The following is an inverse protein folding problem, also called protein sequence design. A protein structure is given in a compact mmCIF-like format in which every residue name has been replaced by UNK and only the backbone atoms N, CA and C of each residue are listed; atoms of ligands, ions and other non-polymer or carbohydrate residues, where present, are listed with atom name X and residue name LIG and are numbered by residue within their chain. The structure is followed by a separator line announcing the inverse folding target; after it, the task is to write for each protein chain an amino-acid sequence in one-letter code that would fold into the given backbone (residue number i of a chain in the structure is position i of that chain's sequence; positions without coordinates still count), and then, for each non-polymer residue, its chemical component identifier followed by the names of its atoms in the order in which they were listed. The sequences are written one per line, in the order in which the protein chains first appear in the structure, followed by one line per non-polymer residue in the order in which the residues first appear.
data_IF_739705661483
#
_entry.id   IF_739705661483
#
_cell.length_a   1.000
_cell.length_b   1.000
_cell.length_c   1.000
_cell.angle_alpha   90.00
_cell.angle_beta   90.00
_cell.angle_gamma   90.00
#
_symmetry.space_group_name_H-M   'P 1'
#
loop_
_entity.id
_entity.type
_entity.pdbx_description
1 polymer ?
#
# COMPACT_ATOMS: atom_id res chain seq x y z
N UNK A 1 7.46 0.18 -16.84
CA UNK A 1 6.54 -0.49 -16.12
C UNK A 1 5.61 0.67 -15.13
N UNK A 2 6.62 1.09 -14.60
CA UNK A 2 6.15 2.51 -13.99
C UNK A 2 5.03 3.30 -14.79
N UNK A 3 5.17 3.56 -15.59
CA UNK A 3 4.19 4.74 -16.71
C UNK A 3 3.07 3.81 -17.11
N UNK A 4 3.16 2.51 -17.16
CA UNK A 4 1.70 1.89 -17.13
C UNK A 4 1.04 1.82 -15.77
N UNK A 5 1.54 1.45 -15.11
CA UNK A 5 0.71 1.74 -13.63
C UNK A 5 0.38 2.98 -13.29
N UNK A 6 1.28 3.92 -14.11
CA UNK A 6 0.18 5.61 -13.98
C UNK A 6 -0.62 5.56 -14.84
N UNK A 7 -0.49 5.19 -15.76
CA UNK A 7 -1.83 4.90 -16.97
C UNK A 7 -2.66 4.31 -16.26
N UNK A 8 -2.71 3.06 -15.47
CA UNK A 8 -3.50 2.62 -15.10
C UNK A 8 -4.09 3.21 -14.13
N UNK A 9 -3.89 3.84 -12.75
CA UNK A 9 -4.17 4.75 -12.12
C UNK A 9 -5.08 6.22 -12.36
N UNK A 10 -4.88 6.31 -13.48
CA UNK A 10 -5.19 7.45 -14.81
C UNK A 10 -6.76 6.72 -15.05
N UNK A 11 -6.94 5.27 -15.54
CA UNK A 11 -7.82 4.57 -16.21
C UNK A 11 -8.71 4.55 -14.53
N UNK A 12 -8.60 4.39 -13.33
CA UNK A 12 -9.23 3.68 -12.27
C UNK A 12 -9.49 5.02 -11.86
N UNK A 13 -9.20 6.13 -11.86
CA UNK A 13 -9.84 7.61 -11.66
C UNK A 13 -11.06 7.84 -12.35
N UNK A 14 -10.45 7.68 -13.96
CA UNK A 14 -11.31 8.10 -15.19
C UNK A 14 -13.19 6.95 -14.93
N UNK A 15 -13.01 5.89 -14.63
CA UNK A 15 -13.65 4.62 -14.75
C UNK A 15 -14.30 4.37 -13.19
N UNK A 16 -13.57 4.92 -11.71
CA UNK A 16 -14.60 5.05 -10.42
C UNK A 16 -15.20 5.81 -9.95
N UNK A 17 -14.38 7.12 -10.93
CA UNK A 17 -14.52 8.45 -9.71
C UNK A 17 -13.69 8.74 -9.05
N UNK A 18 -15.06 9.34 -8.25
CA UNK A 18 -14.96 10.39 -6.69
C UNK A 18 -14.83 9.27 -5.57
N UNK A 19 -14.89 7.54 -6.19
CA UNK A 19 -15.22 6.60 -5.27
C UNK A 19 -13.74 6.03 -4.77
N UNK A 20 -12.39 6.39 -5.43
CA UNK A 20 -11.21 6.41 -5.47
C UNK A 20 -10.92 7.69 -4.52
N UNK A 21 -10.10 7.57 -3.45
CA UNK A 21 -9.60 8.41 -2.96
C UNK A 21 -8.41 8.33 -2.82
N UNK A 22 -6.97 7.31 -3.00
CA UNK A 22 -5.91 7.15 -3.11
C UNK A 22 -5.54 6.20 -2.87
N UNK A 23 -4.29 5.86 -4.12
CA UNK A 23 -3.80 4.80 -4.64
C UNK A 23 -2.34 5.35 -4.85
N UNK A 24 -1.59 3.88 -4.06
CA UNK A 24 -0.22 3.88 -4.04
C UNK A 24 0.53 2.25 -4.49
N UNK A 25 1.97 2.98 -5.22
CA UNK A 25 2.65 1.29 -5.57
C UNK A 25 3.24 1.00 -4.25
N UNK A 26 3.16 -0.38 -3.89
CA UNK A 26 4.48 -0.68 -3.10
C UNK A 26 4.86 -2.19 -3.82
N UNK A 27 5.73 -2.41 -2.58
CA UNK A 27 6.54 -4.00 -2.84
C UNK A 27 7.49 -3.95 -3.94
N UNK A 28 8.41 -5.07 -5.09
CA UNK A 28 9.61 -5.26 -5.42
C UNK A 28 9.61 -3.63 -6.68
N UNK A 29 8.50 -3.84 -6.98
CA UNK A 29 8.55 -2.45 -8.33
C UNK A 29 8.81 -1.06 -7.45
N UNK A 30 7.96 -0.96 -6.74
CA UNK A 30 8.26 0.25 -5.90
C UNK A 30 9.74 0.74 -4.97
N UNK A 31 10.38 -0.59 -4.95
CA UNK A 31 11.71 -0.91 -4.55
C UNK A 31 12.50 -0.55 -5.37
N UNK A 32 12.27 -0.53 -6.69
CA UNK A 32 13.38 -0.53 -7.57
C UNK A 32 13.83 -1.84 -7.66
N UNK A 33 13.53 -2.81 -7.28
CA UNK A 33 13.98 -4.21 -7.27
C UNK A 33 13.38 -5.28 -8.83
N UNK A 34 12.82 -4.69 -9.14
CA UNK A 34 11.55 -5.27 -10.09
C UNK A 34 12.41 -6.23 -11.08
N UNK A 35 11.71 -7.15 -11.22
CA UNK A 35 12.63 -8.37 -12.19
C UNK A 35 11.47 -8.26 -13.46
N UNK A 36 11.20 -9.02 -14.64
CA UNK A 36 10.95 -9.19 -15.54
C UNK A 36 9.18 -9.68 -15.09
N UNK A 37 9.59 -10.20 -14.06
CA UNK A 37 8.15 -10.88 -13.41
C UNK A 37 7.51 -10.50 -12.35
N UNK A 38 8.51 -9.54 -11.81
CA UNK A 38 7.34 -8.84 -11.01
C UNK A 38 6.35 -8.22 -10.63
N UNK A 39 4.91 -8.53 -9.81
CA UNK A 39 3.52 -7.99 -9.96
C UNK A 39 3.76 -6.43 -9.36
N UNK A 40 2.72 -5.88 -10.12
CA UNK A 40 2.40 -4.55 -9.61
C UNK A 40 1.85 -4.70 -8.12
N UNK A 41 2.06 -4.04 -6.96
CA UNK A 41 1.21 -4.03 -5.51
C UNK A 41 0.76 -2.68 -5.61
N UNK A 42 -0.72 -2.61 -5.58
CA UNK A 42 -1.46 -1.28 -5.50
C UNK A 42 -2.21 -1.29 -4.21
N UNK A 43 -1.97 -0.42 -3.34
CA UNK A 43 -2.82 -0.06 -2.48
C UNK A 43 -3.61 0.85 -2.74
N UNK A 44 -5.34 0.57 -2.78
CA UNK A 44 -6.50 1.42 -3.33
C UNK A 44 -7.31 1.70 -2.52
N UNK A 45 -7.29 2.95 -1.96
CA UNK A 45 -8.22 3.49 -0.95
C UNK A 45 -9.49 4.03 -1.95
N UNK A 46 -10.55 3.52 -1.07
CA UNK A 46 -11.77 3.91 -2.29
C UNK A 46 -13.10 4.42 -0.67
N UNK A 47 -14.70 4.63 -1.41
CA UNK A 47 -15.37 5.29 -0.62
C UNK A 47 -16.44 4.61 -1.59
N UNK A 48 -17.37 4.81 -0.95
CA UNK A 48 -18.65 4.16 -1.28
C UNK A 48 -18.93 2.87 -2.18
N UNK A 49 -17.94 2.23 -1.89
CA UNK A 49 -18.25 0.95 -2.71
C UNK A 49 -17.71 -0.49 -1.48
N UNK A 50 -19.17 -1.07 -1.38
CA UNK A 50 -18.92 -2.61 -0.53
C UNK A 50 -17.95 -3.62 -0.98
N UNK A 51 -17.69 -3.92 0.51
CA UNK A 51 -16.34 -4.25 0.64
C UNK A 51 -17.01 -5.89 -0.25
N UNK A 52 -16.12 -6.76 -0.67
CA UNK A 52 -15.75 -7.85 -0.65
C UNK A 52 -15.04 -7.95 -2.34
N UNK A 53 -15.54 -9.29 -2.71
CA UNK A 53 -14.79 -9.98 -4.25
C UNK A 53 -14.49 -9.18 -5.17
N UNK A 54 -16.30 -8.48 -5.53
CA UNK A 54 -16.74 -7.72 -6.56
C UNK A 54 -16.22 -6.08 -6.70
N UNK A 55 -15.48 -5.68 -5.53
CA UNK A 55 -15.52 -4.64 -5.63
C UNK A 55 -13.56 -4.48 -5.95
N UNK A 56 -13.09 -5.78 -5.30
CA UNK A 56 -11.33 -6.16 -5.83
C UNK A 56 -11.62 -6.40 -7.58
N UNK A 57 -12.33 -7.25 -8.04
CA UNK A 57 -11.88 -7.47 -9.84
C UNK A 57 -12.69 -6.70 -10.04
N UNK A 58 -13.57 -5.19 -9.98
CA UNK A 58 -13.56 -4.28 -10.35
C UNK A 58 -12.45 -3.25 -10.98
N UNK A 59 -11.72 -3.08 -9.13
CA UNK A 59 -10.33 -2.52 -9.71
C UNK A 59 -9.37 -3.37 -10.72
N UNK A 60 -9.48 -4.84 -10.05
CA UNK A 60 -8.25 -5.29 -10.59
C UNK A 60 -8.14 -5.16 -12.65
N UNK A 61 -9.52 -5.48 -12.86
CA UNK A 61 -9.81 -5.41 -14.19
C UNK A 61 -9.47 -4.03 -14.96
N UNK A 62 -10.26 -2.70 -14.06
CA UNK A 62 -9.57 -1.40 -14.64
C UNK A 62 -7.90 -1.68 -14.85
N UNK A 63 -7.42 -1.98 -14.02
CA UNK A 63 -6.06 -2.04 -13.50
C UNK A 63 -5.35 -3.13 -14.80
N UNK A 64 -5.57 -4.10 -14.76
CA UNK A 64 -4.96 -5.53 -15.98
C UNK A 64 -5.23 -4.95 -17.50
N UNK A 65 -6.30 -4.15 -17.75
CA UNK A 65 -6.16 -3.74 -19.19
C UNK A 65 -4.96 -3.15 -19.56
N UNK A 66 -4.55 -2.10 -18.89
CA UNK A 66 -3.57 -1.70 -19.28
C UNK A 66 -2.49 -1.81 -18.52
N UNK A 67 -1.90 -2.87 -17.48
CA UNK A 67 -0.45 -3.59 -17.36
C UNK A 67 -0.61 -4.69 -17.66
N UNK A 68 -1.26 -5.45 -17.78
CA UNK A 68 -1.48 -6.47 -18.68
C UNK A 68 -0.16 -7.89 -17.88
N UNK A 69 -0.24 -7.57 -16.59
CA UNK A 69 1.04 -8.59 -15.95
C UNK A 69 0.09 -8.71 -14.20
N UNK A 70 0.43 -10.23 -13.72
CA UNK A 70 -0.13 -10.13 -12.67
C UNK A 70 -0.39 -8.54 -11.63
N UNK A 71 -0.73 -8.06 -11.06
CA UNK A 71 -1.33 -7.30 -9.97
C UNK A 71 -1.96 -7.54 -8.93
N UNK A 72 -1.38 -7.30 -7.73
CA UNK A 72 -2.06 -7.45 -6.05
C UNK A 72 -2.64 -6.35 -6.11
N UNK A 73 -3.92 -6.12 -5.79
CA UNK A 73 -4.56 -5.13 -5.47
C UNK A 73 -4.89 -5.58 -3.53
N UNK A 74 -4.78 -4.41 -2.80
CA UNK A 74 -5.26 -4.23 -1.86
C UNK A 74 -6.08 -2.99 -1.75
N UNK A 75 -7.81 -3.30 -1.43
CA UNK A 75 -8.49 -2.37 -1.30
C UNK A 75 -8.63 -2.18 -0.06
N UNK A 76 -9.03 -0.88 0.08
CA UNK A 76 -9.10 -0.60 2.02
C UNK A 76 -10.26 0.53 1.44
N UNK A 77 -11.10 0.67 2.76
CA UNK A 77 -12.42 1.33 3.12
C UNK A 77 -11.40 3.00 3.48
N UNK A 78 -12.00 4.26 2.97
CA UNK A 78 -11.28 5.45 3.54
C UNK A 78 -11.13 5.66 5.02
N UNK A 79 -12.10 5.15 5.97
CA UNK A 79 -13.12 5.14 6.97
C UNK A 79 -12.25 4.13 7.61
N UNK A 80 -11.78 3.07 7.24
CA UNK A 80 -11.23 2.09 8.21
C UNK A 80 -9.47 2.66 8.08
N UNK A 81 -9.17 3.11 6.98
CA UNK A 81 -7.26 3.75 6.67
C UNK A 81 -7.15 4.82 7.62
N UNK A 82 -8.17 5.73 7.51
CA UNK A 82 -7.96 7.16 8.16
C UNK A 82 -8.25 7.04 9.57
N UNK A 83 -8.87 6.02 10.42
CA UNK A 83 -9.49 6.24 11.49
C UNK A 83 -8.74 6.52 12.79
N UNK A 84 -9.04 7.07 14.11
CA UNK A 84 -7.80 7.90 14.88
C UNK A 84 -6.86 6.46 15.15
N UNK A 85 -8.06 5.53 15.58
CA UNK A 85 -7.55 4.13 16.32
C UNK A 85 -6.99 2.92 15.49
N UNK A 86 -6.43 3.63 14.08
CA UNK A 86 -6.15 2.20 13.30
C UNK A 86 -5.03 1.58 13.60
N UNK A 87 -4.90 0.39 13.82
CA UNK A 87 -3.71 -0.14 14.19
C UNK A 87 -2.65 -0.61 12.95
N UNK A 88 -1.48 -0.43 13.50
CA UNK A 88 -0.72 -0.45 12.67
C UNK A 88 0.40 -1.70 12.72
N UNK A 89 0.37 -2.94 11.73
CA UNK A 89 0.22 -3.86 11.12
C UNK A 89 1.62 -4.11 10.44
N UNK A 90 2.37 -5.20 10.57
CA UNK A 90 3.69 -4.95 10.33
C UNK A 90 3.49 -4.91 8.30
N UNK A 91 2.09 -5.25 7.77
CA UNK A 91 2.19 -5.04 6.29
C UNK A 91 2.06 -3.26 6.24
N UNK A 92 1.03 -3.01 7.06
CA UNK A 92 1.02 -1.51 7.03
C UNK A 92 2.43 -1.11 6.96
N UNK A 93 3.57 -1.43 7.81
CA UNK A 93 4.57 -0.59 7.74
C UNK A 93 5.45 -0.91 6.82
N UNK A 94 5.20 -2.02 6.04
CA UNK A 94 5.59 -2.63 4.72
C UNK A 94 5.69 -1.62 3.90
N UNK A 95 4.23 -1.48 3.34
CA UNK A 95 3.17 -0.45 2.59
C UNK A 95 4.11 0.79 3.06
N UNK A 96 3.82 1.11 3.63
CA UNK A 96 4.23 3.38 4.13
C UNK A 96 6.00 3.00 3.58
N UNK A 97 6.23 2.26 4.59
CA UNK A 97 8.15 2.67 3.85
C UNK A 97 8.42 2.29 2.19
N UNK A 98 7.88 1.43 1.92
CA UNK A 98 7.94 0.89 0.33
C UNK A 98 7.72 2.01 -0.71
N UNK A 99 6.62 2.85 -0.15
CA UNK A 99 5.09 2.98 -1.28
C UNK A 99 5.66 4.49 -2.13
N UNK A 100 5.66 4.71 -3.33
CA UNK A 100 5.23 5.63 -4.47
C UNK A 100 4.06 6.14 -4.37
N UNK A 101 3.56 6.73 -3.71
CA UNK A 101 2.51 7.45 -3.89
C UNK A 101 1.61 8.01 -4.95
N UNK A 102 0.85 7.48 -5.84
CA UNK A 102 0.60 8.00 -7.38
C UNK A 102 -0.68 8.66 -7.62
N UNK A 103 -1.56 8.54 -6.29
CA UNK A 103 -2.29 9.46 -5.90
C UNK A 103 -3.21 9.87 -4.85
N UNK A 104 -3.33 11.14 -4.07
CA UNK A 104 -3.16 11.36 -3.24
C UNK A 104 -3.97 12.49 -2.86
N UNK A 105 -5.11 13.20 -3.20
CA UNK A 105 -5.79 14.58 -3.12
C UNK A 105 -5.72 15.57 -2.24
N UNK A 106 -5.90 14.81 -1.20
CA UNK A 106 -6.29 15.16 0.50
C UNK A 106 -5.02 15.32 0.95
N UNK A 107 -4.04 14.56 0.47
CA UNK A 107 -2.73 14.43 1.44
C UNK A 107 -3.48 13.44 2.58
N UNK A 108 -3.98 12.69 2.81
CA UNK A 108 -4.00 12.14 3.83
C UNK A 108 -3.38 11.04 4.17
N UNK A 109 -3.15 10.08 2.53
CA UNK A 109 -2.71 8.73 2.84
C UNK A 109 -0.83 8.83 3.06
N UNK A 110 -0.65 9.93 2.34
CA UNK A 110 1.12 10.69 2.49
C UNK A 110 1.43 11.25 4.19
N UNK A 111 0.33 11.76 4.32
CA UNK A 111 0.78 12.20 6.02
C UNK A 111 0.15 10.73 6.71
N UNK A 112 -0.32 9.88 6.59
CA UNK A 112 -0.33 8.31 7.05
C UNK A 112 1.08 8.10 7.51
N UNK A 113 1.42 7.48 6.17
CA UNK A 113 2.77 6.77 5.37
C UNK A 113 3.54 7.41 6.71
N UNK A 114 3.92 8.98 6.75
CA UNK A 114 4.98 9.46 6.68
C UNK A 114 4.85 9.28 8.75
N UNK A 115 3.53 9.37 9.01
CA UNK A 115 2.95 8.98 10.68
C UNK A 115 3.75 7.63 11.02
N UNK A 116 3.30 6.62 10.27
CA UNK A 116 3.93 5.33 10.10
C UNK A 116 5.46 5.15 10.34
N UNK A 117 6.31 6.03 9.27
CA UNK A 117 7.64 5.98 9.35
C UNK A 117 7.92 6.52 11.19
N UNK A 118 7.88 7.33 10.91
CA UNK A 118 8.10 8.60 12.21
C UNK A 118 7.71 7.03 13.91
N UNK A 119 6.68 6.07 14.13
CA UNK A 119 6.71 5.36 14.61
C UNK A 119 7.95 4.19 14.63
N UNK A 120 7.93 3.84 13.58
CA UNK A 120 9.21 3.36 12.74
C UNK A 120 10.42 3.83 13.79
N UNK A 121 11.04 5.17 13.32
CA UNK A 121 11.93 5.83 14.14
C UNK A 121 12.08 5.63 15.43
N UNK A 122 11.12 5.91 16.05
CA UNK A 122 10.81 6.19 17.22
C UNK A 122 10.97 4.97 17.75
N UNK A 123 10.70 3.90 17.71
CA UNK A 123 10.07 2.30 17.85
C UNK A 123 11.85 1.98 18.07
N UNK A 124 12.66 2.28 17.16
CA UNK A 124 14.37 2.08 16.76
C UNK A 124 13.80 -0.07 15.81
N UNK A 125 12.82 0.21 14.82
CA UNK A 125 12.37 -1.17 14.61
C UNK A 125 13.45 -1.22 13.48
N UNK A 126 14.01 -2.66 12.86
CA UNK A 126 14.92 -2.74 12.41
C UNK A 126 14.27 -4.10 10.93
N UNK A 127 14.51 -3.38 9.65
CA UNK A 127 13.32 -4.55 8.82
C UNK A 127 15.08 -5.30 8.44
N UNK A 128 14.10 -6.33 8.60
CA UNK A 128 15.00 -7.83 7.73
C UNK A 128 14.25 -8.53 6.78
N UNK A 129 14.71 -9.44 6.15
CA UNK A 129 14.38 -10.44 4.79
C UNK A 129 14.67 -11.44 5.35
N UNK A 130 13.43 -12.84 5.62
CA UNK A 130 13.30 -13.63 5.60
C UNK A 130 14.32 -14.63 4.06
N UNK A 131 14.45 -16.32 4.17
CA UNK A 131 14.89 -16.44 3.57
C UNK A 131 13.81 -16.57 1.79
N UNK A 132 12.86 -16.63 2.22
CA UNK A 132 11.88 -16.36 0.95
C UNK A 132 11.78 -15.34 0.15
N UNK A 133 12.23 -14.18 0.90
CA UNK A 133 12.14 -12.75 0.42
C UNK A 133 10.87 -11.86 0.70
N UNK A 134 10.27 -12.02 2.11
CA UNK A 134 9.44 -11.19 2.99
C UNK A 134 10.17 -10.53 3.71
N UNK A 135 9.73 -9.40 3.87
CA UNK A 135 10.04 -8.54 4.86
C UNK A 135 9.60 -8.42 5.77
N UNK A 136 9.91 -8.29 7.23
CA UNK A 136 9.54 -7.84 8.63
C UNK A 136 9.75 -6.92 9.63
N UNK A 137 9.65 -6.92 10.36
CA UNK A 137 10.54 -5.73 11.42
C UNK A 137 10.59 -6.15 13.02
N UNK A 138 11.86 -5.93 13.69
CA UNK A 138 12.02 -6.35 14.36
C UNK A 138 12.37 -5.29 15.40
N UNK A 139 12.54 -4.91 16.75
CA UNK A 139 13.74 -4.01 17.51
C UNK A 139 14.89 -4.29 17.37
N UNK A 140 15.34 -3.53 17.26
CA UNK A 140 17.05 -3.16 17.47
C UNK A 140 17.44 -3.35 18.77
N UNK A 141 16.34 -3.40 20.08
CA UNK A 141 17.03 -3.17 20.96
C UNK A 141 16.72 -5.06 21.63
N UNK A 142 17.73 -5.82 22.36
CA UNK A 142 17.16 -6.92 22.86
C UNK A 142 16.19 -7.23 24.34
N UNK A 143 15.31 -8.11 23.55
CA UNK A 143 13.82 -8.53 24.25
C UNK A 143 12.63 -8.36 23.61
N UNK A 144 11.63 -9.04 24.47
CA UNK A 144 10.56 -9.04 23.60
C UNK A 144 9.81 -7.41 23.42
N UNK A 145 9.44 -7.54 22.41
CA UNK A 145 8.71 -6.74 21.78
C UNK A 145 7.40 -6.23 22.32
N UNK A 146 6.80 -4.92 23.10
CA UNK A 146 5.85 -4.66 23.52
C UNK A 146 4.83 -4.25 22.31
N UNK A 147 3.35 -4.29 22.41
CA UNK A 147 2.81 -3.77 21.19
C UNK A 147 2.81 -2.68 20.69
N UNK A 148 2.49 -2.15 19.90
CA UNK A 148 2.69 -1.01 19.48
C UNK A 148 1.60 -0.31 19.57
N UNK A 149 1.62 0.71 20.37
CA UNK A 149 0.86 1.54 20.88
C UNK A 149 0.84 2.90 19.66
N UNK A 150 -0.59 3.05 19.15
CA UNK A 150 -0.54 4.17 18.31
C UNK A 150 -1.26 4.92 18.47
#
# INVERSE_FOLDING_TARGET
MLELVREAVKHLIEELGNRVIAVALFGSLARGEASGRSDADLLVVVKGMPRGMKRRFAIYDVAYKTIQRDITIIDVDEEELFKEDMEVSPLLINIAWDSLVLYDPSGRLSKLFEGVKAIVNKLNLDRYKTQDGKYGWKSSKPGPLNPVEV
#
